data_IF_021531666182
#
_entry.id   IF_021531666182
#
_cell.length_a   1.000
_cell.length_b   1.000
_cell.length_c   1.000
_cell.angle_alpha   90.00
_cell.angle_beta   90.00
_cell.angle_gamma   90.00
#
_symmetry.space_group_name_H-M   'P 1'
#
loop_
_entity.id
_entity.type
_entity.pdbx_description
1 polymer ?
#
# COMPACT_ATOMS: atom_id res chain seq x y z
N UNK A 1 -19.64 -25.49 -21.51
CA UNK A 1 -19.79 -25.15 -20.46
C UNK A 1 -18.59 -24.01 -20.40
N UNK A 2 -18.86 -23.06 -20.53
CA UNK A 2 -17.55 -21.87 -20.61
C UNK A 2 -17.96 -20.32 -19.87
N UNK A 3 -19.06 -20.65 -19.28
CA UNK A 3 -19.93 -19.25 -19.17
C UNK A 3 -19.92 -18.56 -17.79
N UNK A 4 -18.93 -19.59 -16.74
CA UNK A 4 -19.09 -18.64 -15.86
C UNK A 4 -18.01 -17.90 -14.92
N UNK A 5 -16.62 -17.98 -16.06
CA UNK A 5 -15.94 -16.74 -15.66
C UNK A 5 -16.01 -15.45 -15.63
N UNK A 6 -17.04 -15.13 -16.94
CA UNK A 6 -17.03 -13.76 -17.53
C UNK A 6 -17.60 -12.91 -16.65
N UNK A 7 -18.65 -13.70 -15.92
CA UNK A 7 -19.78 -12.94 -14.71
C UNK A 7 -18.59 -12.61 -13.39
N UNK A 8 -17.57 -13.56 -12.95
CA UNK A 8 -17.19 -13.40 -11.46
C UNK A 8 -15.77 -12.40 -11.93
N UNK A 9 -15.73 -11.95 -13.27
CA UNK A 9 -14.24 -10.89 -13.74
C UNK A 9 -15.32 -9.59 -13.64
N UNK A 10 -16.17 -9.56 -13.97
CA UNK A 10 -17.12 -8.55 -14.04
C UNK A 10 -17.56 -8.03 -12.67
N UNK A 11 -18.17 -9.01 -11.93
CA UNK A 11 -18.52 -8.79 -10.53
C UNK A 11 -17.71 -8.42 -9.69
N UNK A 12 -16.11 -8.83 -9.66
CA UNK A 12 -14.55 -8.21 -8.79
C UNK A 12 -14.64 -6.94 -9.48
N UNK A 13 -14.65 -6.50 -10.62
CA UNK A 13 -14.08 -5.30 -11.03
C UNK A 13 -15.50 -4.35 -10.56
N UNK A 14 -16.67 -4.35 -10.82
CA UNK A 14 -17.47 -3.82 -10.31
C UNK A 14 -17.63 -3.71 -8.73
N UNK A 15 -17.10 -4.61 -7.90
CA UNK A 15 -16.64 -4.22 -6.40
C UNK A 15 -15.85 -3.40 -6.29
N UNK A 16 -14.76 -3.53 -6.99
CA UNK A 16 -13.47 -2.62 -6.79
C UNK A 16 -14.02 -1.36 -6.99
N UNK A 17 -14.54 -1.22 -8.11
CA UNK A 17 -15.12 0.43 -8.52
C UNK A 17 -15.94 1.38 -6.87
N UNK A 18 -16.84 0.58 -6.74
CA UNK A 18 -18.19 0.80 -5.69
C UNK A 18 -16.98 0.93 -4.43
N UNK A 19 -16.38 0.34 -4.04
CA UNK A 19 -15.42 0.53 -2.94
C UNK A 19 -14.42 1.55 -2.85
N UNK A 20 -13.81 1.72 -4.13
CA UNK A 20 -12.98 2.92 -4.20
C UNK A 20 -13.83 4.21 -4.49
N UNK A 21 -15.26 4.16 -4.52
CA UNK A 21 -16.12 5.28 -4.39
C UNK A 21 -16.48 5.75 -3.30
N UNK A 22 -16.77 4.61 -2.51
CA UNK A 22 -17.40 5.01 -1.11
C UNK A 22 -16.17 4.94 0.06
N UNK A 23 -14.89 4.33 -0.35
CA UNK A 23 -13.90 4.73 0.50
C UNK A 23 -12.71 5.43 -0.46
N UNK A 24 -12.72 6.23 -0.66
CA UNK A 24 -12.00 7.39 -1.63
C UNK A 24 -10.98 7.06 -0.72
N UNK A 25 -9.64 6.99 -1.63
CA UNK A 25 -7.74 6.60 -1.29
C UNK A 25 -7.73 8.13 -0.28
N UNK A 26 -7.62 7.77 0.90
CA UNK A 26 -7.17 9.14 1.82
C UNK A 26 -5.49 9.03 2.41
N UNK A 27 -5.61 9.94 2.37
CA UNK A 27 -3.66 9.91 3.13
C UNK A 27 -3.66 9.10 4.32
N UNK A 28 -2.92 8.47 5.09
CA UNK A 28 -2.92 7.54 6.26
C UNK A 28 -2.51 8.53 7.35
N UNK A 29 -1.79 9.56 6.62
CA UNK A 29 -1.29 10.95 7.62
C UNK A 29 -2.15 11.68 8.02
N UNK A 30 -2.55 12.89 7.13
CA UNK A 30 -3.01 13.90 7.42
C UNK A 30 -4.69 13.79 6.81
N UNK A 31 -5.27 12.71 6.26
CA UNK A 31 -6.53 12.46 5.87
C UNK A 31 -7.11 13.10 4.66
N UNK A 32 -6.36 13.76 3.67
CA UNK A 32 -6.25 14.42 2.32
C UNK A 32 -6.51 13.18 1.56
N UNK A 33 -7.74 13.41 0.45
CA UNK A 33 -8.62 12.84 -0.29
C UNK A 33 -7.15 12.62 -1.47
N UNK A 34 -6.89 11.53 -2.11
CA UNK A 34 -6.35 11.35 -3.61
C UNK A 34 -5.32 10.08 -3.47
N UNK A 35 -4.26 10.40 -2.50
CA UNK A 35 -3.44 8.86 -2.35
C UNK A 35 -3.46 8.38 -0.88
N UNK A 36 -2.69 7.23 -0.98
CA UNK A 36 -2.58 6.50 0.66
C UNK A 36 -1.16 7.76 1.04
N UNK A 37 -0.23 8.44 0.39
CA UNK A 37 0.66 9.29 1.08
C UNK A 37 0.43 10.00 -0.06
N UNK A 38 0.39 11.42 0.60
CA UNK A 38 -0.18 12.40 -0.76
C UNK A 38 1.63 13.02 -0.86
N UNK A 39 1.79 13.87 -1.73
CA UNK A 39 2.99 14.51 -1.85
C UNK A 39 3.52 15.82 -0.76
N UNK A 40 2.62 16.41 -0.48
CA UNK A 40 3.02 17.04 0.93
C UNK A 40 3.66 16.45 1.87
N UNK A 41 2.71 15.13 2.28
CA UNK A 41 3.14 14.22 3.44
C UNK A 41 4.40 13.69 2.86
N UNK A 42 4.39 13.02 1.96
CA UNK A 42 6.05 12.78 1.06
C UNK A 42 6.91 13.41 1.21
N UNK A 43 6.61 14.52 0.70
CA UNK A 43 8.13 15.10 0.90
C UNK A 43 8.18 15.49 2.65
N UNK A 44 7.45 15.63 3.09
CA UNK A 44 8.04 15.95 5.01
C UNK A 44 8.43 14.93 5.82
N UNK A 45 8.49 13.54 5.07
CA UNK A 45 9.48 11.86 5.73
C UNK A 45 10.66 12.02 4.87
N UNK A 46 11.57 12.08 6.03
CA UNK A 46 12.57 11.15 5.54
C UNK A 46 13.00 10.15 5.15
N UNK A 47 13.53 9.94 3.50
CA UNK A 47 13.90 8.22 3.19
C UNK A 47 14.11 7.46 3.89
N UNK A 48 13.53 6.31 4.12
CA UNK A 48 14.47 5.01 5.08
C UNK A 48 15.57 4.73 4.10
N UNK A 49 16.36 4.93 4.45
CA UNK A 49 17.65 4.34 3.72
C UNK A 49 18.27 3.22 4.43
N UNK A 50 18.79 2.29 3.70
CA UNK A 50 19.69 1.38 4.41
C UNK A 50 20.44 1.47 5.29
N UNK A 51 21.40 0.63 6.37
CA UNK A 51 20.59 -0.99 6.29
C UNK A 51 19.52 -1.20 7.16
N UNK A 52 18.41 -1.99 6.86
CA UNK A 52 17.16 -2.19 7.25
C UNK A 52 17.19 -4.36 7.43
N UNK A 53 16.42 -4.43 8.61
CA UNK A 53 15.94 -5.79 8.42
C UNK A 53 15.17 -6.00 7.29
N UNK A 54 14.66 -7.11 6.22
CA UNK A 54 14.07 -7.57 5.11
C UNK A 54 12.73 -7.82 5.77
N UNK A 55 12.68 -8.00 6.56
CA UNK A 55 11.07 -8.19 7.47
C UNK A 55 10.32 -7.44 7.92
N UNK A 56 10.82 -6.84 8.91
CA UNK A 56 10.23 -5.88 9.74
C UNK A 56 10.52 -4.39 9.76
N UNK A 57 11.41 -3.84 8.57
CA UNK A 57 11.86 -2.94 8.40
C UNK A 57 12.33 -2.21 9.36
N UNK A 58 12.77 -2.67 10.59
CA UNK A 58 13.62 -1.96 11.48
C UNK A 58 15.20 -1.35 11.49
N UNK A 59 15.66 -0.14 11.73
CA UNK A 59 17.03 0.35 11.42
C UNK A 59 17.51 -0.84 11.88
N UNK A 60 18.91 -1.25 11.23
CA UNK A 60 19.56 -2.81 11.63
C UNK A 60 21.31 -1.64 11.39
N UNK A 61 22.26 -1.90 12.69
CA UNK A 61 23.43 -1.63 12.16
C UNK A 61 24.65 -2.75 11.50
N UNK A 62 23.86 -3.48 11.13
CA UNK A 62 24.18 -4.82 10.05
C UNK A 62 23.45 -4.80 9.02
N UNK A 63 24.20 -5.34 7.83
CA UNK A 63 23.99 -5.47 6.64
C UNK A 63 22.66 -6.35 6.44
N UNK A 64 21.69 -5.84 5.58
CA UNK A 64 20.26 -6.87 5.44
C UNK A 64 20.09 -8.34 5.33
N UNK A 65 21.10 -9.10 6.07
CA UNK A 65 21.04 -10.89 6.13
C UNK A 65 20.78 -10.54 7.68
N UNK A 66 20.86 -10.06 8.47
CA UNK A 66 20.94 -9.85 10.11
C UNK A 66 19.69 -10.28 10.10
N UNK A 67 19.21 -11.36 11.19
CA UNK A 67 17.72 -11.97 11.70
C UNK A 67 17.26 -11.06 12.65
N UNK A 68 15.88 -10.76 11.96
CA UNK A 68 14.71 -9.99 12.75
C UNK A 68 14.34 -10.93 13.87
N UNK A 69 15.14 -10.29 15.24
CA UNK A 69 15.07 -10.84 16.45
C UNK A 69 13.12 -10.41 16.95
#
# INVERSE_FOLDING_TARGET
MHTDVIDRDRLRRWRGLAADFLFPPRCAVCAADGALLCDDCHGAFTPAVPPRCPRCWDPSDEPAASVCN
#
